data_IF_066263481414
#
_entry.id   IF_066263481414
#
_cell.length_a   1.000
_cell.length_b   1.000
_cell.length_c   1.000
_cell.angle_alpha   90.00
_cell.angle_beta   90.00
_cell.angle_gamma   90.00
#
_symmetry.space_group_name_H-M   'P 1'
#
loop_
_entity.id
_entity.type
_entity.pdbx_description
1 polymer ?
#
# COMPACT_ATOMS: atom_id res chain seq x y z
N UNK A 1 3.02 -26.19 5.66
CA UNK A 1 2.03 -26.49 5.44
C UNK A 1 1.38 -24.79 5.94
N UNK A 2 1.12 -24.25 4.56
CA UNK A 2 -0.07 -22.88 4.64
C UNK A 2 -1.06 -22.78 4.19
N UNK A 3 -1.85 -23.47 5.59
CA UNK A 3 -3.39 -23.17 4.60
C UNK A 3 -3.80 -21.38 5.73
N UNK A 4 -3.88 -20.56 4.62
CA UNK A 4 -4.84 -19.64 4.76
C UNK A 4 -4.57 -18.90 3.59
N UNK A 5 -5.85 -18.35 2.65
CA UNK A 5 -6.80 -18.01 2.97
C UNK A 5 -7.81 -18.15 1.75
N UNK A 6 -8.63 -19.09 1.60
CA UNK A 6 -9.40 -19.47 0.35
C UNK A 6 -10.65 -18.72 0.39
N UNK A 7 -10.70 -17.88 1.21
CA UNK A 7 -11.67 -17.43 1.84
C UNK A 7 -12.13 -16.19 1.08
N UNK A 8 -11.09 -14.79 0.66
CA UNK A 8 -10.72 -14.34 0.13
C UNK A 8 -11.35 -14.07 -1.93
N UNK A 9 -11.35 -15.05 -2.01
CA UNK A 9 -10.90 -15.69 -2.85
C UNK A 9 -12.64 -15.45 -3.89
N UNK A 10 -13.83 -15.61 -3.26
CA UNK A 10 -14.89 -15.84 -3.40
C UNK A 10 -15.87 -14.74 -3.98
N UNK A 11 -15.15 -13.66 -3.45
CA UNK A 11 -15.89 -12.28 -3.28
C UNK A 11 -15.61 -11.25 -4.89
N UNK A 12 -14.48 -12.00 -5.08
CA UNK A 12 -13.84 -11.30 -6.44
C UNK A 12 -14.36 -11.43 -7.50
N UNK A 13 -14.68 -12.36 -7.55
CA UNK A 13 -15.77 -13.04 -8.81
C UNK A 13 -16.68 -12.06 -9.58
N UNK A 14 -17.26 -11.88 -8.47
CA UNK A 14 -18.81 -11.70 -8.87
C UNK A 14 -19.01 -10.08 -8.87
N UNK A 15 -17.66 -9.19 -8.61
CA UNK A 15 -17.40 -7.84 -9.49
C UNK A 15 -16.98 -7.62 -11.34
N UNK A 16 -16.15 -8.70 -11.94
CA UNK A 16 -15.54 -9.03 -13.38
C UNK A 16 -16.74 -9.13 -13.88
N UNK A 17 -17.98 -9.51 -13.21
CA UNK A 17 -19.17 -10.15 -14.92
C UNK A 17 -19.65 -8.79 -15.48
N UNK A 18 -20.08 -7.59 -14.07
CA UNK A 18 -20.42 -6.79 -14.07
C UNK A 18 -20.59 -5.35 -15.12
N UNK A 19 -19.10 -5.72 -15.20
CA UNK A 19 -18.20 -3.95 -16.14
C UNK A 19 -17.88 -4.19 -17.27
N UNK A 20 -18.13 -5.40 -17.74
CA UNK A 20 -17.26 -5.89 -18.78
C UNK A 20 -18.36 -4.52 -20.47
N UNK A 21 -19.29 -4.24 -19.81
CA UNK A 21 -19.90 -3.44 -21.10
C UNK A 21 -19.16 -2.13 -21.03
N UNK A 22 -18.54 -1.39 -19.87
CA UNK A 22 -18.52 0.41 -19.73
C UNK A 22 -16.67 0.33 -20.65
N UNK A 23 -16.19 -0.74 -21.10
CA UNK A 23 -14.88 -0.93 -21.52
C UNK A 23 -14.84 -1.36 -23.07
N UNK A 24 -15.48 -0.43 -23.71
CA UNK A 24 -15.92 -1.23 -25.30
C UNK A 24 -15.56 0.27 -26.19
N UNK A 25 -14.94 1.17 -26.11
CA UNK A 25 -14.72 1.66 -26.80
C UNK A 25 -12.79 2.66 -27.28
N UNK A 26 -12.70 1.40 -28.28
CA UNK A 26 -10.66 1.67 -28.15
C UNK A 26 -10.57 2.63 -29.39
N UNK A 27 -10.94 3.63 -29.77
CA UNK A 27 -10.70 4.61 -30.32
C UNK A 27 -10.69 5.99 -29.53
N UNK A 28 -10.61 6.23 -28.79
CA UNK A 28 -10.73 7.50 -28.22
C UNK A 28 -8.96 8.03 -27.53
N UNK A 29 -8.58 6.63 -26.66
CA UNK A 29 -7.25 7.02 -26.16
C UNK A 29 -6.01 6.77 -26.71
N UNK A 30 -5.94 6.93 -28.12
CA UNK A 30 -4.89 6.79 -29.05
C UNK A 30 -4.03 8.49 -29.46
N UNK A 31 -4.80 9.36 -29.15
CA UNK A 31 -4.53 10.83 -29.79
C UNK A 31 -4.81 11.93 -29.00
N UNK A 32 -4.56 11.17 -27.41
CA UNK A 32 -4.46 12.67 -26.60
C UNK A 32 -3.24 11.99 -25.55
N UNK A 33 -1.86 11.98 -25.62
CA UNK A 33 -1.41 11.98 -25.22
C UNK A 33 0.02 13.37 -25.37
N UNK A 34 -0.48 14.04 -24.53
CA UNK A 34 0.66 15.13 -23.65
C UNK A 34 1.06 14.79 -22.47
N UNK A 35 2.51 15.50 -22.81
CA UNK A 35 4.10 15.06 -21.98
C UNK A 35 3.87 16.14 -20.67
N UNK A 36 3.22 16.14 -19.56
CA UNK A 36 3.05 17.02 -18.70
C UNK A 36 2.63 16.01 -17.23
N UNK A 37 2.35 15.04 -17.20
CA UNK A 37 2.50 14.56 -15.07
C UNK A 37 3.67 15.89 -14.93
N UNK A 38 3.49 16.30 -13.44
CA UNK A 38 3.82 16.92 -12.50
C UNK A 38 5.01 15.80 -11.81
N UNK A 39 6.22 16.63 -12.39
CA UNK A 39 7.06 15.90 -11.94
C UNK A 39 6.58 14.61 -10.24
N UNK A 40 6.37 15.50 -9.84
CA UNK A 40 6.20 15.01 -8.09
C UNK A 40 4.90 13.16 -8.58
N UNK A 41 3.57 14.10 -9.47
CA UNK A 41 3.14 12.75 -9.64
C UNK A 41 4.11 11.72 -9.84
N UNK A 42 4.64 11.87 -11.10
CA UNK A 42 5.73 10.78 -11.52
C UNK A 42 6.17 9.76 -10.55
N UNK A 43 6.63 10.77 -9.58
CA UNK A 43 7.88 10.06 -8.07
C UNK A 43 6.97 9.53 -7.41
N UNK A 44 5.55 9.81 -7.45
CA UNK A 44 4.55 9.23 -6.46
C UNK A 44 4.15 7.93 -7.12
N UNK A 45 3.96 7.68 -8.28
CA UNK A 45 3.62 6.63 -8.87
C UNK A 45 4.94 5.76 -9.02
N UNK A 46 6.12 5.91 -9.59
CA UNK A 46 7.35 5.30 -9.03
C UNK A 46 7.05 5.06 -7.96
N UNK A 47 7.09 5.56 -6.51
CA UNK A 47 7.13 4.97 -5.52
C UNK A 47 5.78 3.80 -5.14
N UNK A 48 4.58 4.15 -5.54
CA UNK A 48 3.63 2.61 -5.52
C UNK A 48 4.14 1.74 -6.31
N UNK A 49 4.42 1.87 -7.31
CA UNK A 49 4.90 0.53 -8.39
C UNK A 49 6.53 -0.27 -7.94
N UNK A 50 7.08 0.65 -6.58
CA UNK A 50 8.00 -0.16 -5.75
C UNK A 50 7.44 -0.85 -4.81
N UNK A 51 6.71 -0.36 -3.98
CA UNK A 51 5.90 -0.94 -3.09
C UNK A 51 4.79 -2.19 -3.65
N UNK A 52 4.51 -2.06 -4.58
CA UNK A 52 3.55 -3.37 -5.35
C UNK A 52 4.54 -4.56 -5.77
N UNK A 53 5.83 -4.48 -5.88
CA UNK A 53 7.18 -4.96 -6.50
C UNK A 53 7.21 -5.31 -4.78
N UNK A 54 7.63 -5.04 -3.73
CA UNK A 54 7.63 -5.72 -2.51
C UNK A 54 6.91 -6.21 -1.84
N UNK A 55 5.04 -6.51 -2.53
CA UNK A 55 3.92 -7.14 -1.87
C UNK A 55 3.66 -8.41 -3.02
N UNK A 56 4.50 -8.34 -4.39
CA UNK A 56 4.32 -9.45 -4.88
C UNK A 56 5.40 -9.82 -5.85
N UNK A 57 6.75 -9.79 -5.07
CA UNK A 57 8.08 -10.18 -5.92
C UNK A 57 7.89 -11.05 -6.92
N UNK A 58 7.00 -12.15 -7.08
CA UNK A 58 6.92 -13.39 -8.15
C UNK A 58 6.29 -12.65 -9.43
N UNK A 59 5.18 -12.01 -9.14
CA UNK A 59 4.28 -11.52 -10.33
C UNK A 59 4.95 -10.10 -11.02
N UNK A 60 4.66 -10.22 -11.94
CA UNK A 60 5.28 -8.88 -12.69
C UNK A 60 4.05 -7.96 -11.97
N UNK A 61 4.63 -6.23 -11.66
CA UNK A 61 3.28 -5.69 -11.23
C UNK A 61 2.28 -5.38 -11.98
N UNK A 62 2.45 -5.46 -13.45
CA UNK A 62 1.77 -5.33 -14.55
C UNK A 62 0.40 -6.04 -14.38
N UNK A 63 0.19 -7.30 -13.48
CA UNK A 63 -0.35 -8.40 -14.18
C UNK A 63 -1.37 -7.99 -12.46
N UNK A 64 -1.14 -7.12 -11.66
CA UNK A 64 -2.05 -7.10 -10.42
C UNK A 64 -2.80 -6.06 -10.65
N UNK A 65 -4.26 -6.18 -10.30
CA UNK A 65 -4.83 -5.13 -10.49
C UNK A 65 -5.34 -4.07 -9.54
N UNK A 66 -4.24 -3.71 -8.64
CA UNK A 66 -4.05 -2.00 -8.36
C UNK A 66 -3.17 -1.37 -9.30
N UNK A 67 -2.13 -2.21 -9.94
CA UNK A 67 -1.21 -1.59 -11.08
C UNK A 67 -2.27 -1.21 -12.02
N UNK A 68 -3.60 -1.61 -12.48
CA UNK A 68 -3.83 -1.41 -13.79
C UNK A 68 -5.09 -0.26 -13.48
N UNK A 69 -5.40 -0.03 -11.94
CA UNK A 69 -6.70 0.98 -11.33
C UNK A 69 -5.58 1.90 -11.60
N UNK A 70 -4.18 1.81 -10.74
CA UNK A 70 -3.67 3.08 -10.52
C UNK A 70 -3.36 3.88 -11.66
N UNK A 71 -2.74 2.87 -12.79
CA UNK A 71 -2.88 3.46 -14.50
C UNK A 71 -3.80 3.83 -15.34
N UNK A 72 -4.95 3.27 -15.02
CA UNK A 72 -6.22 4.10 -15.36
C UNK A 72 -6.21 5.83 -14.62
N UNK A 73 -6.43 5.40 -13.35
CA UNK A 73 -6.72 6.99 -12.72
C UNK A 73 -5.40 7.83 -12.81
N UNK A 74 -4.19 7.34 -13.24
CA UNK A 74 -2.98 8.19 -13.83
C UNK A 74 -3.24 8.91 -15.05
N UNK A 75 -3.75 7.83 -15.92
CA UNK A 75 -4.23 8.73 -17.21
C UNK A 75 -5.20 8.95 -17.42
N UNK A 76 -6.73 9.21 -16.58
CA UNK A 76 -8.22 10.03 -16.50
C UNK A 76 -7.52 10.89 -16.04
N UNK A 77 -6.63 11.12 -14.88
CA UNK A 77 -6.65 12.59 -14.80
C UNK A 77 -5.22 13.29 -15.78
N UNK A 78 -4.59 12.82 -16.59
CA UNK A 78 -3.65 13.79 -17.80
C UNK A 78 -4.11 14.11 -18.48
N UNK A 79 -5.67 13.91 -18.72
CA UNK A 79 -6.38 14.23 -20.02
C UNK A 79 -7.29 15.13 -19.94
N UNK A 80 -7.48 15.99 -18.26
CA UNK A 80 -8.08 16.45 -18.46
C UNK A 80 -7.78 17.76 -18.16
N UNK A 81 -8.18 18.70 -18.66
CA UNK A 81 -7.20 20.72 -18.52
C UNK A 81 -8.07 21.56 -17.76
N UNK A 82 -9.21 21.84 -18.04
CA UNK A 82 -10.21 23.20 -17.99
C UNK A 82 -10.78 23.41 -16.50
N UNK A 83 -10.58 22.08 -15.28
CA UNK A 83 -11.91 22.33 -13.87
C UNK A 83 -10.77 21.41 -13.36
N UNK A 84 -9.18 21.24 -13.37
CA UNK A 84 -8.35 19.58 -13.41
C UNK A 84 -7.43 20.05 -12.19
N UNK A 85 -7.15 21.50 -11.85
CA UNK A 85 -5.88 21.60 -10.52
C UNK A 85 -6.42 20.84 -9.01
N UNK A 86 -7.80 20.87 -8.70
CA UNK A 86 -7.95 20.66 -7.21
C UNK A 86 -8.13 19.20 -7.31
N UNK A 87 -8.95 18.22 -8.84
CA UNK A 87 -8.50 17.38 -8.64
C UNK A 87 -7.76 16.45 -9.14
N UNK A 88 -6.71 16.71 -9.84
CA UNK A 88 -5.63 16.27 -9.72
C UNK A 88 -4.42 16.47 -8.50
N UNK A 89 -4.57 17.36 -7.71
CA UNK A 89 -4.04 17.61 -6.31
C UNK A 89 -4.80 16.68 -5.76
N UNK A 90 -6.12 16.76 -5.78
CA UNK A 90 -6.81 15.57 -4.40
C UNK A 90 -6.22 13.90 -4.62
N UNK A 91 -6.21 14.13 -6.27
CA UNK A 91 -5.61 12.74 -6.35
C UNK A 91 -3.81 12.24 -6.32
N UNK A 92 -3.88 13.30 -6.32
CA UNK A 92 -2.06 13.44 -5.98
C UNK A 92 -1.77 12.90 -4.06
N UNK A 93 -2.35 13.71 -3.51
CA UNK A 93 -2.72 13.57 -1.90
C UNK A 93 -2.75 12.40 -1.63
N UNK A 94 -4.29 11.93 -2.29
CA UNK A 94 -4.76 10.19 -1.77
C UNK A 94 -3.63 9.15 -2.16
N UNK A 95 -2.81 9.59 -3.68
CA UNK A 95 -1.88 8.99 -3.71
C UNK A 95 -0.57 8.42 -3.00
N UNK A 96 -0.15 10.09 -2.12
CA UNK A 96 1.31 10.38 -1.39
C UNK A 96 0.24 9.43 0.20
N UNK A 97 -1.04 9.63 0.33
CA UNK A 97 -1.37 8.76 1.79
C UNK A 97 -1.61 7.68 1.14
N UNK A 98 -1.48 6.70 0.36
CA UNK A 98 -1.57 5.31 -0.06
C UNK A 98 0.05 4.90 -0.18
N UNK A 99 0.89 5.59 -0.40
CA UNK A 99 2.17 5.52 -0.61
C UNK A 99 2.83 5.44 0.85
N UNK A 100 2.86 6.50 1.86
CA UNK A 100 2.81 6.49 2.77
C UNK A 100 2.52 5.53 3.84
N UNK A 101 0.87 4.72 3.74
CA UNK A 101 0.67 3.70 4.51
C UNK A 101 1.36 2.39 3.58
N UNK A 102 1.10 2.31 2.99
CA UNK A 102 2.20 1.06 2.06
C UNK A 102 3.78 0.84 2.88
N UNK A 103 4.45 2.09 2.78
CA UNK A 103 5.84 2.30 3.41
C UNK A 103 5.65 2.19 4.99
N UNK A 104 4.59 2.71 5.39
CA UNK A 104 4.62 2.16 6.97
C UNK A 104 4.21 1.00 7.36
N UNK A 105 3.72 0.04 6.51
CA UNK A 105 3.32 -1.22 6.91
C UNK A 105 4.43 -1.98 7.00
N UNK A 106 5.26 -1.92 6.21
CA UNK A 106 6.23 -2.23 5.18
C UNK A 106 7.06 -2.33 6.38
N UNK A 107 7.60 -0.67 7.18
CA UNK A 107 8.48 -0.76 8.29
C UNK A 107 8.25 -1.54 9.14
N UNK A 108 6.43 -1.22 9.87
CA UNK A 108 5.75 -2.00 10.80
C UNK A 108 6.19 -3.36 10.83
N UNK A 109 6.10 -4.18 9.82
CA UNK A 109 6.63 -5.52 9.49
C UNK A 109 8.08 -5.70 9.58
N UNK A 110 9.08 -4.98 9.22
CA UNK A 110 10.02 -5.53 9.80
C UNK A 110 10.21 -5.41 11.19
N UNK A 111 10.25 -4.10 11.85
CA UNK A 111 9.83 -3.57 13.47
C UNK A 111 9.14 -5.04 14.25
N UNK A 112 8.28 -5.31 13.77
CA UNK A 112 7.43 -6.41 14.05
C UNK A 112 8.53 -7.92 14.08
N UNK A 113 9.26 -7.91 13.35
CA UNK A 113 10.17 -9.07 13.42
C UNK A 113 11.33 -8.51 13.94
N UNK A 114 11.67 -7.86 14.52
CA UNK A 114 13.15 -6.84 14.88
C UNK A 114 12.83 -7.09 16.35
N UNK A 115 11.37 -6.45 16.78
CA UNK A 115 11.77 -6.35 17.97
C UNK A 115 9.82 -7.71 18.73
N UNK A 116 9.98 -8.80 17.66
CA UNK A 116 8.66 -9.75 18.17
C UNK A 116 9.46 -10.45 19.68
N UNK A 117 10.00 -10.72 20.34
CA UNK A 117 10.71 -11.01 21.36
C UNK A 117 9.85 -10.78 22.06
N UNK A 118 9.26 -11.47 23.43
CA UNK A 118 8.51 -11.53 24.92
C UNK A 118 9.12 -9.68 25.37
N UNK A 119 7.68 -9.34 26.00
CA UNK A 119 7.91 -8.14 26.74
C UNK A 119 8.81 -9.08 27.76
N UNK A 120 9.87 -8.37 28.38
CA UNK A 120 10.90 -8.97 29.80
C UNK A 120 10.20 -8.35 30.96
N UNK A 121 10.24 -9.82 31.75
CA UNK A 121 9.94 -9.21 33.02
C UNK A 121 9.80 -8.36 33.54
N UNK A 122 9.33 -7.63 34.66
CA UNK A 122 9.45 -6.76 35.34
C UNK A 122 11.02 -6.14 36.10
N UNK A 123 11.31 -7.76 36.57
CA UNK A 123 12.52 -8.35 37.33
C UNK A 123 13.82 -7.92 36.31
N UNK A 124 13.34 -8.55 35.41
CA UNK A 124 14.13 -8.71 33.72
C UNK A 124 14.61 -7.12 33.71
N UNK A 125 13.65 -5.92 33.31
CA UNK A 125 13.51 -4.93 33.49
C UNK A 125 14.31 -4.17 34.19
N UNK A 126 14.72 -4.71 35.68
CA UNK A 126 15.32 -4.04 36.83
C UNK A 126 16.30 -4.27 36.45
N UNK A 127 16.77 -5.54 36.48
CA UNK A 127 18.13 -5.76 36.17
C UNK A 127 19.10 -5.56 35.17
N UNK A 128 18.27 -5.21 34.26
CA UNK A 128 19.08 -4.19 32.87
C UNK A 128 19.46 -2.43 33.76
N UNK A 129 18.73 -2.23 34.19
CA UNK A 129 19.15 -0.88 35.14
C UNK A 129 20.32 -1.05 35.97
N UNK A 130 20.15 -1.92 36.08
CA UNK A 130 21.41 -1.98 37.75
C UNK A 130 19.97 -2.18 38.91
N UNK A 131 18.71 -2.32 38.78
CA UNK A 131 17.72 -2.49 40.40
C UNK A 131 17.72 -3.76 40.45
N UNK A 132 16.86 -3.85 41.54
CA UNK A 132 16.54 -5.36 41.96
C UNK A 132 15.08 -4.37 42.68
N UNK A 133 13.96 -5.81 42.18
CA UNK A 133 12.61 -5.56 42.89
C UNK A 133 12.58 -5.65 44.43
N UNK A 134 11.64 -4.50 44.78
CA UNK A 134 11.62 -4.41 46.46
C UNK A 134 10.78 -5.88 46.76
N UNK A 135 11.25 -6.51 48.27
CA UNK A 135 10.37 -7.77 48.51
C UNK A 135 9.62 -7.55 49.06
N UNK A 136 8.29 -7.70 48.53
CA UNK A 136 7.09 -7.71 48.81
C UNK A 136 6.95 -8.65 50.76
N UNK A 137 6.38 -7.87 51.77
CA UNK A 137 6.07 -8.42 53.11
C UNK A 137 5.67 -9.51 52.96
N UNK A 138 5.80 -10.95 52.53
CA UNK A 138 4.90 -11.93 52.31
C UNK A 138 5.92 -13.56 51.69
N UNK A 139 6.89 -13.18 51.50
CA UNK A 139 7.55 -14.59 51.15
C UNK A 139 9.17 -14.88 51.94
N UNK A 140 8.65 -16.06 52.74
CA UNK A 140 9.46 -16.13 53.50
C UNK A 140 10.20 -17.56 52.42
#
# INVERSE_FOLDING_TARGET
MRQICWFCSSQIQLIEKKYWFLFSDEKVWKTMASPAASREALMVLRGLIRELRYVKPEHSPRNLMAYQHIMEQYRSNQVTSEKVCRAQQELLHKAKTYLSLLQGIREHEALQEEFKGRERTVEDSARLVGLQLPKTPGDK
#
